data_IF_937169805384
#
_entry.id   IF_937169805384
#
_cell.length_a   1.000
_cell.length_b   1.000
_cell.length_c   1.000
_cell.angle_alpha   90.00
_cell.angle_beta   90.00
_cell.angle_gamma   90.00
#
_symmetry.space_group_name_H-M   'P 1'
#
loop_
_entity.id
_entity.type
_entity.pdbx_description
1 polymer ?
#
# COMPACT_ATOMS: atom_id res chain seq x y z
N UNK A 1 51.98 -12.57 22.09
CA UNK A 1 53.40 -12.40 21.37
C UNK A 1 53.37 -11.20 20.46
N UNK A 2 53.19 -9.87 20.17
CA UNK A 2 54.12 -9.20 19.27
C UNK A 2 52.52 -8.49 18.71
N UNK A 3 51.49 -7.02 18.91
CA UNK A 3 51.82 -5.91 18.80
C UNK A 3 52.28 -5.52 17.10
N UNK A 4 51.95 -5.09 16.22
CA UNK A 4 51.66 -3.34 16.04
C UNK A 4 51.09 -2.74 15.15
N UNK A 5 51.23 -1.38 15.31
CA UNK A 5 50.75 -0.49 15.28
C UNK A 5 50.91 -0.13 13.93
N UNK A 6 49.71 0.84 12.90
CA UNK A 6 50.52 2.01 12.34
C UNK A 6 49.06 3.03 12.36
N UNK A 7 49.08 4.38 12.81
CA UNK A 7 48.82 5.42 12.73
C UNK A 7 49.17 6.25 11.49
N UNK A 8 48.55 7.20 11.24
CA UNK A 8 49.22 8.87 10.53
C UNK A 8 47.64 9.08 10.38
N UNK A 9 47.32 10.19 10.89
CA UNK A 9 46.93 11.25 11.26
C UNK A 9 47.15 12.64 9.84
N UNK A 10 45.63 13.41 9.57
CA UNK A 10 45.27 14.37 9.07
C UNK A 10 46.35 15.74 7.68
N UNK A 11 45.61 15.77 6.87
CA UNK A 11 45.43 17.48 6.95
C UNK A 11 44.35 17.68 5.98
N UNK A 12 43.39 18.47 6.62
CA UNK A 12 43.03 19.96 5.68
C UNK A 12 43.29 20.23 4.60
N UNK A 13 42.01 20.16 3.44
CA UNK A 13 42.49 21.50 2.33
C UNK A 13 40.73 22.04 1.69
N UNK A 14 41.35 23.69 1.90
CA UNK A 14 39.37 24.29 2.01
C UNK A 14 39.88 24.50 0.41
N UNK A 15 39.01 24.24 -0.25
CA UNK A 15 37.96 25.24 -1.29
C UNK A 15 37.02 25.91 -1.19
N UNK A 16 36.82 26.85 -1.13
CA UNK A 16 35.66 27.88 -1.10
C UNK A 16 34.90 28.01 -2.44
N UNK A 17 33.85 28.31 -2.53
CA UNK A 17 33.29 29.48 -3.37
C UNK A 17 31.80 29.11 -4.21
N UNK A 18 30.97 29.72 -3.45
CA UNK A 18 29.95 29.95 -3.71
C UNK A 18 28.68 28.71 -4.60
N UNK A 19 27.51 28.52 -4.13
CA UNK A 19 26.05 28.39 -4.97
C UNK A 19 25.21 29.17 -3.76
N UNK A 20 25.19 29.83 -3.30
CA UNK A 20 24.32 30.54 -2.56
C UNK A 20 23.48 30.89 -3.41
N UNK A 21 22.15 30.25 -4.18
CA UNK A 21 20.93 30.60 -4.36
C UNK A 21 19.67 29.01 -4.37
N UNK A 22 18.35 29.56 -3.95
CA UNK A 22 17.36 28.77 -4.20
C UNK A 22 17.29 27.66 -3.31
N UNK A 23 17.05 27.56 -2.14
CA UNK A 23 16.33 26.81 -1.19
C UNK A 23 15.75 27.53 -0.16
N UNK A 24 15.23 28.89 -0.34
CA UNK A 24 13.95 29.23 0.61
C UNK A 24 13.27 28.03 0.07
N UNK A 25 13.09 27.02 0.58
CA UNK A 25 11.99 25.94 1.47
C UNK A 25 11.02 26.86 2.00
N UNK A 26 9.95 27.49 1.71
CA UNK A 26 9.06 28.31 1.88
C UNK A 26 8.77 27.08 3.15
N UNK A 27 9.07 27.49 4.51
CA UNK A 27 8.64 27.20 6.03
C UNK A 27 6.77 27.94 6.08
N UNK A 28 6.36 27.11 5.27
CA UNK A 28 4.91 27.81 5.70
C UNK A 28 4.84 27.87 6.82
N UNK A 29 4.37 28.81 7.57
CA UNK A 29 3.76 29.23 8.81
C UNK A 29 3.16 28.09 9.57
N UNK A 30 3.24 27.40 10.20
CA UNK A 30 2.13 26.02 11.00
C UNK A 30 0.90 26.37 10.65
N UNK A 31 -0.07 26.25 10.47
CA UNK A 31 -1.50 26.56 10.42
C UNK A 31 -2.00 26.13 11.73
N UNK A 32 -2.19 25.87 12.24
CA UNK A 32 -2.67 26.09 13.72
C UNK A 32 -2.18 27.70 14.24
N UNK A 33 -1.15 28.12 14.01
CA UNK A 33 -0.95 29.58 14.31
C UNK A 33 -1.19 30.29 13.78
N UNK A 34 -1.77 30.21 12.25
CA UNK A 34 -2.24 31.19 12.01
C UNK A 34 -3.54 31.52 12.11
N UNK A 35 -4.09 29.99 12.23
CA UNK A 35 -5.36 29.88 13.01
C UNK A 35 -6.11 30.77 14.58
N UNK A 36 -4.82 30.33 15.29
CA UNK A 36 -5.01 31.31 16.80
C UNK A 36 -4.76 32.81 16.53
N UNK A 37 -4.04 32.97 15.49
CA UNK A 37 -3.72 34.05 14.89
C UNK A 37 -5.37 35.32 14.70
N UNK A 38 -5.82 34.22 13.31
CA UNK A 38 -7.36 34.66 13.29
C UNK A 38 -8.12 35.06 14.23
N UNK A 39 -8.14 34.13 15.23
CA UNK A 39 -9.17 33.72 16.08
C UNK A 39 -8.90 34.93 17.18
N UNK A 40 -7.59 35.15 17.33
CA UNK A 40 -7.62 36.22 18.77
C UNK A 40 -7.74 37.64 17.82
N UNK A 41 -7.07 37.65 16.40
CA UNK A 41 -7.87 39.19 15.95
C UNK A 41 -9.21 39.13 16.07
N UNK A 42 -10.14 38.25 15.85
CA UNK A 42 -11.42 38.47 15.56
C UNK A 42 -12.15 38.50 16.43
N UNK A 43 -11.35 37.94 18.26
CA UNK A 43 -12.02 38.22 19.23
C UNK A 43 -11.80 39.33 19.63
N UNK A 44 -10.34 39.83 19.40
CA UNK A 44 -10.58 41.62 19.70
C UNK A 44 -11.47 42.51 19.12
N UNK A 45 -11.29 42.43 17.97
CA UNK A 45 -11.99 43.15 17.33
C UNK A 45 -13.67 43.00 17.84
N UNK A 46 -14.00 41.68 17.74
CA UNK A 46 -15.58 41.45 18.85
C UNK A 46 -15.29 42.67 19.90
N UNK A 47 -14.51 42.31 20.72
CA UNK A 47 -14.01 43.39 22.24
C UNK A 47 -13.97 44.51 21.82
N UNK A 48 -13.75 45.40 21.06
CA UNK A 48 -13.38 46.59 20.85
C UNK A 48 -14.41 47.21 19.93
N UNK A 49 -15.20 46.49 19.23
CA UNK A 49 -16.77 46.98 19.01
C UNK A 49 -17.94 47.23 20.22
N UNK A 50 -17.72 46.17 21.25
CA UNK A 50 -18.52 46.30 22.66
C UNK A 50 -18.21 47.46 23.59
N UNK A 51 -17.87 48.27 23.10
CA UNK A 51 -17.06 49.57 24.42
C UNK A 51 -18.52 49.87 25.18
N UNK A 52 -17.65 50.57 26.39
CA UNK A 52 -18.55 51.10 27.34
C UNK A 52 -19.66 51.95 27.26
N UNK A 53 -19.24 52.99 25.81
CA UNK A 53 -20.30 54.59 25.24
C UNK A 53 -21.38 53.56 24.72
N UNK A 54 -21.06 52.72 23.73
CA UNK A 54 -22.29 51.98 23.24
C UNK A 54 -23.40 51.56 24.29
N UNK A 55 -22.51 50.31 25.33
CA UNK A 55 -23.14 50.20 26.48
C UNK A 55 -23.75 51.08 27.29
N UNK A 56 -23.20 51.95 27.63
CA UNK A 56 -24.13 52.89 28.46
C UNK A 56 -24.99 54.11 27.71
N UNK A 57 -25.13 54.03 26.76
CA UNK A 57 -25.80 54.45 25.60
C UNK A 57 -27.21 53.78 25.46
N UNK A 58 -27.18 52.07 25.18
CA UNK A 58 -28.17 51.32 25.35
C UNK A 58 -28.59 51.11 26.64
N UNK A 59 -27.99 51.95 27.93
CA UNK A 59 -28.24 51.60 28.71
C UNK A 59 -28.66 52.97 30.26
N UNK A 60 -29.20 54.06 29.27
CA UNK A 60 -28.83 55.48 29.94
C UNK A 60 -29.55 55.57 31.07
N UNK A 61 -30.91 55.11 31.47
CA UNK A 61 -31.62 55.65 32.86
C UNK A 61 -30.66 54.77 33.80
N UNK A 62 -29.86 53.28 33.77
CA UNK A 62 -29.48 53.15 34.86
C UNK A 62 -27.65 53.59 34.89
N UNK A 63 -27.08 53.82 33.70
CA UNK A 63 -25.66 54.59 33.70
C UNK A 63 -26.13 55.78 34.03
N UNK A 64 -27.08 56.47 33.78
CA UNK A 64 -27.05 57.79 35.01
C UNK A 64 -27.32 57.78 36.34
N UNK A 65 -27.84 56.76 37.00
CA UNK A 65 -28.21 56.54 38.08
C UNK A 65 -27.27 56.00 38.96
N UNK A 66 -26.06 55.06 38.15
CA UNK A 66 -25.16 54.45 38.96
C UNK A 66 -24.10 54.37 38.06
N UNK A 67 -23.31 55.11 37.68
CA UNK A 67 -22.39 55.57 36.58
C UNK A 67 -21.28 54.22 36.85
N UNK A 68 -20.87 53.98 38.18
CA UNK A 68 -19.93 53.00 38.30
C UNK A 68 -20.41 51.86 38.67
N UNK A 69 -21.44 51.22 38.70
CA UNK A 69 -21.99 49.62 38.65
C UNK A 69 -22.29 49.46 37.57
N UNK A 70 -22.63 50.49 36.59
CA UNK A 70 -22.65 50.25 35.35
C UNK A 70 -21.12 49.99 34.48
N UNK A 71 -20.86 50.60 34.71
CA UNK A 71 -18.90 50.50 34.36
C UNK A 71 -18.55 48.81 35.09
N UNK A 72 -19.10 48.49 36.35
CA UNK A 72 -18.41 47.38 37.02
C UNK A 72 -19.15 46.27 36.20
N UNK A 73 -20.46 46.56 36.04
CA UNK A 73 -21.07 45.67 34.86
C UNK A 73 -20.21 44.94 33.61
N UNK A 74 -20.37 46.57 32.62
CA UNK A 74 -20.37 46.19 31.57
C UNK A 74 -18.47 45.52 31.36
N UNK A 75 -17.60 46.33 32.39
CA UNK A 75 -15.94 45.41 32.25
C UNK A 75 -16.26 43.60 32.91
N UNK A 76 -17.32 43.27 34.14
CA UNK A 76 -17.33 41.76 34.06
C UNK A 76 -17.99 41.51 32.96
N UNK A 77 -18.63 41.80 32.19
CA UNK A 77 -19.34 40.89 30.85
C UNK A 77 -18.33 41.32 29.83
N UNK A 78 -17.15 41.68 29.71
CA UNK A 78 -16.27 41.64 28.58
C UNK A 78 -15.17 40.80 29.14
N UNK A 79 -15.26 40.83 30.11
CA UNK A 79 -14.20 39.55 30.87
C UNK A 79 -14.68 38.13 30.95
N UNK A 80 -15.84 38.21 30.63
CA UNK A 80 -16.81 36.74 31.03
C UNK A 80 -16.93 36.27 29.72
N UNK A 81 -17.14 36.99 28.69
CA UNK A 81 -17.46 36.78 26.89
C UNK A 81 -15.84 36.31 26.46
N UNK A 82 -14.80 37.08 26.95
CA UNK A 82 -13.30 37.13 26.33
C UNK A 82 -13.18 35.38 27.11
N UNK A 83 -13.39 35.34 28.44
CA UNK A 83 -13.04 33.69 28.88
C UNK A 83 -13.41 32.77 28.21
N UNK A 84 -15.23 32.66 28.49
CA UNK A 84 -15.84 31.36 27.71
C UNK A 84 -15.31 31.69 26.22
N UNK A 85 -15.13 32.35 25.28
CA UNK A 85 -14.73 32.05 23.81
C UNK A 85 -13.67 31.89 23.93
N UNK A 86 -12.82 32.20 24.63
CA UNK A 86 -11.52 31.69 24.28
C UNK A 86 -11.54 30.02 25.34
N UNK A 87 -12.24 29.60 25.79
CA UNK A 87 -12.00 28.57 26.49
C UNK A 87 -12.85 27.14 25.58
N UNK A 88 -13.75 27.79 24.96
CA UNK A 88 -14.61 27.10 23.83
C UNK A 88 -13.77 27.02 22.83
N UNK A 89 -13.03 27.92 21.82
CA UNK A 89 -12.27 27.64 21.36
C UNK A 89 -11.02 26.65 21.47
N UNK A 90 -10.34 26.86 22.62
CA UNK A 90 -9.47 25.79 22.81
C UNK A 90 -10.04 24.57 23.26
N UNK A 91 -11.35 24.33 23.77
CA UNK A 91 -12.33 23.10 23.69
C UNK A 91 -12.61 22.45 22.32
N UNK A 92 -12.40 23.57 21.47
CA UNK A 92 -12.27 22.79 19.91
C UNK A 92 -11.39 22.44 19.79
N UNK A 93 -10.47 23.27 19.57
CA UNK A 93 -9.13 22.83 19.14
C UNK A 93 -8.65 21.71 19.64
N UNK A 94 -9.20 21.26 20.91
CA UNK A 94 -8.54 19.52 21.75
C UNK A 94 -9.83 18.97 20.87
N UNK A 95 -11.19 18.74 21.42
CA UNK A 95 -11.94 17.96 20.64
C UNK A 95 -11.54 17.60 19.30
N UNK A 96 -11.28 18.24 18.12
CA UNK A 96 -11.45 18.39 16.55
C UNK A 96 -9.48 17.83 16.66
N UNK A 97 -8.63 17.55 17.72
CA UNK A 97 -7.48 17.22 17.64
C UNK A 97 -6.76 17.83 16.33
N UNK A 98 -7.07 19.74 16.40
CA UNK A 98 -6.52 20.53 15.36
C UNK A 98 -5.25 20.96 15.19
N UNK A 99 -4.17 20.76 16.20
CA UNK A 99 -2.75 20.01 16.01
C UNK A 99 -2.01 19.46 15.15
N UNK A 100 -3.13 18.43 15.20
CA UNK A 100 -2.08 16.70 14.82
C UNK A 100 -3.04 16.78 13.21
N UNK A 101 -3.92 17.29 13.17
CA UNK A 101 -4.94 17.44 11.63
C UNK A 101 -3.76 18.41 11.16
N UNK A 102 -3.27 20.11 11.16
CA UNK A 102 -2.82 21.05 11.05
C UNK A 102 -1.25 20.37 10.53
N UNK A 103 -0.89 19.66 11.53
CA UNK A 103 0.41 19.17 11.22
C UNK A 103 0.36 18.25 10.60
N UNK A 104 -0.56 17.17 10.24
CA UNK A 104 -0.67 16.59 9.33
C UNK A 104 -0.84 16.97 7.77
N UNK A 105 -1.90 17.76 7.50
CA UNK A 105 -2.06 18.54 6.30
C UNK A 105 -0.97 19.41 5.98
N UNK A 106 0.33 19.85 6.86
CA UNK A 106 1.20 20.57 7.01
C UNK A 106 2.50 19.92 5.73
N UNK A 107 2.52 18.16 6.37
CA UNK A 107 3.39 17.00 5.82
C UNK A 107 2.83 17.02 4.68
N UNK A 108 1.70 16.56 4.46
CA UNK A 108 0.67 16.37 3.22
C UNK A 108 0.77 17.61 2.02
N UNK A 109 1.47 18.84 2.50
CA UNK A 109 1.22 19.54 1.58
C UNK A 109 2.83 19.74 0.95
N UNK A 110 3.62 19.49 2.35
CA UNK A 110 5.15 19.70 1.87
C UNK A 110 5.61 18.24 0.67
N UNK A 111 5.08 17.06 1.43
CA UNK A 111 5.41 15.82 0.47
C UNK A 111 4.68 15.87 -1.27
N UNK A 112 3.64 16.94 -1.46
CA UNK A 112 3.22 17.34 -2.74
C UNK A 112 3.49 18.30 -3.47
N UNK A 113 4.86 19.57 -2.86
CA UNK A 113 5.26 20.15 -3.38
C UNK A 113 5.86 19.83 -4.67
N UNK A 114 6.24 19.11 -5.07
CA UNK A 114 7.33 18.55 -6.36
C UNK A 114 6.27 18.10 -7.02
N UNK A 115 4.66 17.84 -7.45
CA UNK A 115 3.78 17.16 -7.97
C UNK A 115 3.28 18.51 -8.89
N UNK A 116 3.42 18.34 -10.25
CA UNK A 116 2.82 19.39 -10.78
C UNK A 116 1.15 18.70 -11.93
N UNK A 117 0.93 17.72 -11.20
CA UNK A 117 -0.32 17.91 -11.58
C UNK A 117 -1.22 17.59 -10.82
N UNK A 118 -2.47 17.99 -11.22
CA UNK A 118 -3.82 18.63 -10.44
C UNK A 118 -4.23 17.38 -9.51
N UNK A 119 -4.06 17.27 -8.51
CA UNK A 119 -4.70 16.01 -7.57
C UNK A 119 -5.99 16.01 -7.85
N UNK A 120 -5.89 14.27 -7.63
CA UNK A 120 -7.26 13.58 -7.97
C UNK A 120 -8.50 14.34 -6.98
N UNK A 121 -9.68 14.50 -7.58
CA UNK A 121 -10.41 14.61 -6.75
C UNK A 121 -11.93 13.45 -7.30
N UNK A 122 -12.85 13.43 -6.17
CA UNK A 122 -13.57 12.41 -6.53
C UNK A 122 -14.59 12.98 -7.08
N UNK A 123 -14.77 12.04 -8.59
CA UNK A 123 -15.65 12.53 -9.61
C UNK A 123 -17.68 12.57 -9.09
N UNK A 124 -17.46 12.32 -7.87
CA UNK A 124 -19.33 11.99 -7.64
C UNK A 124 -20.10 10.73 -7.97
N UNK A 125 -19.22 9.97 -8.73
CA UNK A 125 -19.83 8.24 -8.98
C UNK A 125 -18.63 7.38 -7.92
N UNK A 126 -19.86 6.92 -7.47
CA UNK A 126 -18.79 5.88 -6.90
C UNK A 126 -18.06 4.82 -7.14
N UNK A 127 -18.80 4.33 -8.12
CA UNK A 127 -18.25 3.10 -9.11
C UNK A 127 -16.93 3.53 -9.47
N UNK A 128 -16.57 4.43 -10.21
CA UNK A 128 -15.36 5.04 -10.24
C UNK A 128 -14.23 5.76 -9.46
N UNK A 129 -14.71 6.10 -8.12
CA UNK A 129 -13.96 6.66 -7.02
C UNK A 129 -13.39 5.64 -6.28
N UNK A 130 -14.41 4.06 -6.14
CA UNK A 130 -13.45 2.91 -5.97
C UNK A 130 -13.09 2.25 -6.71
N UNK A 131 -12.97 2.06 -8.02
CA UNK A 131 -12.35 1.41 -8.62
C UNK A 131 -10.58 2.17 -8.16
N UNK A 132 -10.58 3.37 -8.30
CA UNK A 132 -9.25 3.88 -8.07
C UNK A 132 -8.20 3.19 -6.89
N UNK A 133 -8.93 3.08 -5.97
CA UNK A 133 -8.27 2.27 -4.52
C UNK A 133 -7.91 0.84 -4.52
N UNK A 134 -9.10 -0.22 -5.93
CA UNK A 134 -9.20 -1.54 -5.52
C UNK A 134 -7.88 -1.94 -6.66
N UNK A 135 -7.64 -1.24 -7.47
CA UNK A 135 -6.56 -1.53 -8.86
C UNK A 135 -5.58 -1.50 -8.30
N UNK A 136 -5.09 -1.81 -6.99
CA UNK A 136 -3.75 -2.14 -6.94
C UNK A 136 -3.64 -2.96 -5.55
N UNK A 137 -4.97 -3.53 -4.99
CA UNK A 137 -5.04 -4.85 -4.88
C UNK A 137 -5.38 -5.89 -5.68
N UNK A 138 -6.20 -5.87 -6.81
CA UNK A 138 -6.64 -6.26 -7.91
C UNK A 138 -4.99 -6.43 -8.28
N UNK A 139 -3.95 -5.69 -9.09
CA UNK A 139 -3.32 -6.13 -9.70
C UNK A 139 -2.37 -7.24 -8.84
N UNK A 140 -1.92 -7.24 -7.48
CA UNK A 140 -1.12 -7.65 -6.65
C UNK A 140 -1.77 -9.69 -6.45
N UNK A 141 -3.46 -9.62 -6.55
CA UNK A 141 -4.38 -11.02 -6.89
C UNK A 141 -3.75 -11.68 -7.74
N UNK A 142 -3.44 -10.78 -9.90
CA UNK A 142 -3.22 -10.91 -10.79
C UNK A 142 -2.32 -11.96 -10.73
N UNK A 143 -0.85 -10.65 -10.25
CA UNK A 143 0.26 -11.80 -10.43
C UNK A 143 0.47 -12.92 -9.54
N UNK A 144 0.14 -12.87 -8.34
CA UNK A 144 -0.24 -14.18 -7.56
C UNK A 144 -0.59 -15.29 -8.58
N UNK A 145 -1.96 -14.79 -9.18
CA UNK A 145 -2.73 -15.98 -9.82
C UNK A 145 -1.63 -16.45 -10.75
N UNK A 146 -1.10 -15.21 -11.48
CA UNK A 146 -0.13 -16.14 -13.04
C UNK A 146 1.06 -16.43 -12.88
N UNK A 147 1.29 -16.36 -10.98
CA UNK A 147 2.93 -17.20 -10.81
C UNK A 147 2.04 -18.95 -10.73
N UNK A 148 1.28 -18.53 -9.69
CA UNK A 148 0.10 -20.03 -9.73
C UNK A 148 0.08 -20.98 -10.93
N UNK A 149 -0.21 -20.22 -11.96
CA UNK A 149 -1.03 -20.64 -12.93
C UNK A 149 0.59 -21.43 -14.11
N UNK A 150 1.47 -20.88 -13.78
CA UNK A 150 2.69 -20.67 -14.72
C UNK A 150 3.07 -22.44 -13.69
N UNK A 151 3.30 -21.88 -12.30
CA UNK A 151 3.44 -23.23 -11.51
C UNK A 151 3.07 -24.83 -11.88
N UNK A 152 1.80 -24.58 -12.17
CA UNK A 152 0.58 -25.63 -12.75
C UNK A 152 1.46 -26.09 -13.86
N UNK A 153 1.41 -25.18 -15.24
CA UNK A 153 1.82 -25.41 -16.18
C UNK A 153 2.44 -26.11 -16.49
N UNK A 154 3.84 -25.88 -15.98
CA UNK A 154 5.38 -26.47 -15.57
C UNK A 154 5.03 -27.74 -14.94
N UNK A 155 4.31 -28.30 -13.75
CA UNK A 155 4.31 -29.88 -13.38
C UNK A 155 3.29 -30.04 -14.60
N UNK A 156 2.33 -29.96 -14.92
CA UNK A 156 1.30 -30.26 -15.89
C UNK A 156 2.43 -31.06 -17.13
N UNK A 157 3.12 -30.15 -18.00
CA UNK A 157 3.86 -30.62 -18.82
C UNK A 157 5.06 -31.28 -18.51
N UNK A 158 5.76 -31.62 -17.44
CA UNK A 158 6.32 -32.91 -16.69
C UNK A 158 5.50 -34.18 -16.26
N UNK A 159 5.03 -33.51 -16.20
CA UNK A 159 3.42 -35.33 -15.72
C UNK A 159 3.15 -35.42 -17.69
N UNK A 160 2.40 -34.82 -17.86
CA UNK A 160 2.69 -35.48 -19.26
C UNK A 160 3.16 -36.21 -20.04
N UNK A 161 4.31 -35.62 -20.19
CA UNK A 161 5.86 -36.38 -20.23
C UNK A 161 6.07 -37.29 -20.33
N UNK A 162 5.67 -37.90 -18.93
CA UNK A 162 5.85 -38.64 -17.73
C UNK A 162 5.30 -40.10 -18.67
N UNK A 163 3.81 -39.53 -18.60
CA UNK A 163 2.71 -40.48 -18.99
C UNK A 163 3.01 -40.98 -20.73
N UNK A 164 3.27 -39.64 -21.27
CA UNK A 164 4.05 -40.25 -22.73
C UNK A 164 4.90 -41.23 -22.80
N UNK A 165 6.33 -41.16 -22.02
CA UNK A 165 6.90 -41.90 -21.85
C UNK A 165 6.66 -43.07 -21.53
N UNK A 166 5.85 -43.53 -20.64
CA UNK A 166 5.17 -44.22 -19.61
C UNK A 166 4.54 -45.63 -20.62
N UNK A 167 3.29 -44.80 -21.90
CA UNK A 167 2.94 -45.51 -22.32
C UNK A 167 3.78 -45.85 -23.78
N UNK A 168 4.73 -45.26 -23.77
CA UNK A 168 5.61 -46.00 -25.36
C UNK A 168 6.21 -46.93 -24.97
N UNK A 169 6.63 -47.07 -23.55
CA UNK A 169 7.41 -48.24 -23.00
C UNK A 169 6.87 -49.66 -23.02
N UNK A 170 5.01 -49.19 -22.30
CA UNK A 170 3.95 -50.32 -22.35
C UNK A 170 3.79 -50.52 -23.89
N UNK A 171 3.67 -49.66 -24.68
CA UNK A 171 3.71 -50.24 -26.21
C UNK A 171 4.67 -51.28 -26.62
N UNK A 172 6.10 -50.43 -26.29
CA UNK A 172 7.25 -51.40 -26.96
C UNK A 172 7.15 -52.92 -26.30
N UNK A 173 6.63 -52.77 -24.83
CA UNK A 173 6.94 -54.50 -23.99
C UNK A 173 5.43 -54.94 -24.53
N UNK A 174 4.62 -54.63 -24.77
CA UNK A 174 3.49 -55.38 -25.89
C UNK A 174 3.63 -56.14 -26.52
N UNK A 175 4.89 -55.50 -27.69
CA UNK A 175 4.98 -55.79 -29.17
C UNK A 175 6.64 -56.85 -28.87
N UNK A 176 7.27 -56.36 -27.94
CA UNK A 176 8.16 -57.35 -27.60
C UNK A 176 7.11 -58.76 -26.98
N UNK A 177 5.99 -58.75 -26.15
CA UNK A 177 5.27 -59.61 -26.20
C UNK A 177 4.81 -60.84 -27.26
N UNK A 178 4.16 -59.95 -27.95
CA UNK A 178 3.27 -60.26 -29.24
C UNK A 178 4.55 -60.99 -30.26
N UNK A 179 5.37 -60.76 -30.28
CA UNK A 179 7.15 -61.24 -30.96
C UNK A 179 7.29 -62.95 -30.05
N UNK A 180 7.42 -62.76 -29.10
CA UNK A 180 7.72 -64.04 -28.36
C UNK A 180 6.74 -64.56 -28.61
N UNK A 181 5.38 -64.44 -28.71
CA UNK A 181 4.40 -65.36 -28.53
C UNK A 181 4.06 -65.86 -30.28
N UNK A 182 4.61 -65.27 -31.35
CA UNK A 182 4.42 -65.42 -32.52
C UNK A 182 5.91 -66.49 -32.89
N UNK A 183 6.94 -66.00 -32.11
CA UNK A 183 7.83 -66.96 -32.17
C UNK A 183 7.80 -68.60 -31.91
N UNK A 184 7.22 -68.49 -30.14
CA UNK A 184 6.94 -69.63 -29.64
C UNK A 184 5.84 -70.41 -30.92
N UNK A 185 5.15 -69.63 -31.29
CA UNK A 185 4.16 -70.53 -32.05
C UNK A 185 4.62 -70.83 -33.37
N UNK A 186 5.45 -70.41 -34.13
CA UNK A 186 5.96 -70.99 -34.95
C UNK A 186 7.28 -72.16 -35.03
N UNK A 187 7.72 -72.33 -33.70
CA UNK A 187 8.33 -73.53 -33.23
C UNK A 187 7.97 -74.61 -32.70
N UNK A 188 6.49 -74.04 -32.83
CA UNK A 188 5.31 -75.25 -31.92
C UNK A 188 5.13 -75.80 -33.49
N UNK A 189 4.78 -75.33 -34.86
CA UNK A 189 4.26 -75.58 -35.87
C UNK A 189 5.33 -76.44 -36.24
N UNK A 190 6.63 -75.45 -36.21
CA UNK A 190 7.94 -76.56 -36.57
C UNK A 190 8.27 -78.39 -36.31
N UNK A 191 7.71 -78.09 -34.97
CA UNK A 191 7.92 -79.64 -34.42
C UNK A 191 7.07 -80.35 -34.66
N UNK A 192 5.65 -79.51 -34.79
CA UNK A 192 4.77 -80.25 -35.18
C UNK A 192 4.64 -81.09 -36.19
N UNK A 193 5.21 -80.34 -37.45
CA UNK A 193 5.70 -80.97 -39.07
C UNK A 193 7.13 -82.36 -38.28
N UNK A 194 8.92 -81.97 -37.69
CA UNK A 194 9.00 -83.06 -37.39
C UNK A 194 8.14 -84.00 -36.56
N UNK A 195 6.81 -83.96 -35.62
CA UNK A 195 6.48 -85.27 -35.44
C UNK A 195 5.67 -85.63 -36.56
N UNK A 196 5.19 -84.96 -37.30
CA UNK A 196 4.50 -85.39 -38.38
C UNK A 196 5.07 -86.31 -39.55
N UNK A 197 6.61 -85.92 -39.81
CA UNK A 197 7.42 -86.94 -40.64
C UNK A 197 8.16 -88.03 -40.13
N UNK A 198 8.49 -87.54 -38.69
CA UNK A 198 8.69 -89.22 -37.95
C UNK A 198 7.57 -89.91 -37.66
N UNK A 199 6.59 -90.14 -37.21
CA UNK A 199 5.16 -90.88 -37.73
C UNK A 199 4.64 -91.37 -39.06
N UNK A 200 5.41 -90.52 -40.05
CA UNK A 200 5.29 -91.06 -41.25
C UNK A 200 6.20 -91.93 -41.43
N UNK A 201 7.35 -91.88 -41.29
CA UNK A 201 8.75 -92.91 -41.47
C UNK A 201 8.23 -94.09 -40.44
N UNK A 202 7.75 -94.17 -39.75
CA UNK A 202 7.71 -95.31 -38.69
C UNK A 202 6.59 -96.70 -39.33
N UNK A 203 6.05 -96.07 -40.65
CA UNK A 203 5.20 -96.97 -41.60
C UNK A 203 6.06 -97.69 -42.46
N UNK A 204 7.00 -98.52 -42.42
CA UNK A 204 8.19 -99.07 -43.16
C UNK A 204 8.12 -100.34 -42.31
N UNK A 205 7.34 -101.53 -42.66
CA UNK A 205 8.05 -103.03 -41.47
C UNK A 205 7.00 -103.76 -41.04
N UNK A 206 5.79 -104.05 -41.40
CA UNK A 206 4.69 -104.83 -40.71
C UNK A 206 5.09 -106.32 -42.23
N UNK A 207 5.78 -107.28 -42.37
CA UNK A 207 5.77 -108.35 -42.97
C UNK A 207 5.69 -109.74 -42.49
#
# INVERSE_FOLDING_TARGET
>A
MEESEKSCESVSAKSSVDRDDSVRSSQSKPRLKLFSKVIEKSLRWLLDNASFDRFSHCFQPLSKQNPQLTEAMHRQFISQLQTLVQSEISSVIEEGELQARFEELDRLEEGAKDTPQAAWRPSGVPEQDVCSGLVSYYKKQEEYMRLQLKKLQKENAGLAQKVQAGRESITHTEQRIAAGVEEWRASLEDLEAVVSTLSSSEHFGSL
#
